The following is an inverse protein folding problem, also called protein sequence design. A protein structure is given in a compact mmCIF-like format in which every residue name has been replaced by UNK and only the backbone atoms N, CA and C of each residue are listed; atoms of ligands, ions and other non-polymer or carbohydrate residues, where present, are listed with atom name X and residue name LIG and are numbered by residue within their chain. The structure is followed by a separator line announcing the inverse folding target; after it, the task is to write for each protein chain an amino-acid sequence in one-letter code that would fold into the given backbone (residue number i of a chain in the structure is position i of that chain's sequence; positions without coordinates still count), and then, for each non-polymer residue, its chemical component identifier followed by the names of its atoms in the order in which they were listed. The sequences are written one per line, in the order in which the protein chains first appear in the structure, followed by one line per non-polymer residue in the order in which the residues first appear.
data_IF_700665991411
#
_entry.id   IF_700665991411
#
_cell.length_a   1.000
_cell.length_b   1.000
_cell.length_c   1.000
_cell.angle_alpha   90.00
_cell.angle_beta   90.00
_cell.angle_gamma   90.00
#
_symmetry.space_group_name_H-M   'P 1'
#
loop_
_entity.id
_entity.type
_entity.pdbx_description
1 polymer ?
#
# COMPACT_ATOMS: atom_id res chain seq x y z
N UNK A 1 35.63 12.98 12.84
CA UNK A 1 34.63 12.12 13.10
C UNK A 1 35.36 10.85 13.47
N UNK A 2 34.84 10.60 14.81
CA UNK A 2 35.35 9.64 15.31
C UNK A 2 34.87 8.24 14.42
N UNK A 3 35.58 7.08 14.09
CA UNK A 3 35.37 6.18 13.75
C UNK A 3 33.98 4.96 14.23
N UNK A 4 34.09 5.16 15.58
CA UNK A 4 32.79 4.66 16.43
C UNK A 4 31.39 5.50 15.93
N UNK A 5 31.16 6.56 16.00
CA UNK A 5 29.97 7.73 15.51
C UNK A 5 29.58 7.31 13.83
N UNK A 6 30.45 7.26 13.17
CA UNK A 6 30.51 6.66 11.68
C UNK A 6 29.80 5.14 11.51
N UNK A 7 30.64 4.28 12.41
CA UNK A 7 29.95 3.09 11.89
C UNK A 7 28.19 3.17 12.95
N UNK A 8 28.30 4.07 14.09
CA UNK A 8 26.75 3.87 14.86
C UNK A 8 25.85 4.12 13.62
N UNK A 9 26.00 5.38 13.13
CA UNK A 9 25.26 6.14 11.52
C UNK A 9 25.07 5.24 10.67
N UNK A 10 25.93 4.24 10.36
CA UNK A 10 25.21 3.22 9.31
C UNK A 10 24.79 2.16 10.15
N UNK A 11 24.28 1.64 11.17
CA UNK A 11 23.82 0.62 11.58
C UNK A 11 22.20 1.75 12.04
N UNK A 12 22.53 2.72 12.24
CA UNK A 12 20.85 3.55 12.07
C UNK A 12 20.46 3.31 10.69
N UNK A 13 21.12 3.91 10.11
CA UNK A 13 20.63 3.68 8.12
C UNK A 13 20.00 1.95 7.95
N UNK A 14 20.82 1.30 8.52
CA UNK A 14 20.17 0.01 8.23
C UNK A 14 19.03 -0.48 8.91
N UNK A 15 19.17 0.20 10.08
CA UNK A 15 17.70 -0.12 11.26
C UNK A 15 16.54 0.27 10.44
N UNK A 16 16.70 1.90 9.78
CA UNK A 16 15.57 2.36 9.36
C UNK A 16 14.96 2.20 7.92
N UNK A 17 16.12 1.50 7.26
CA UNK A 17 15.83 0.35 5.63
C UNK A 17 14.75 -0.46 6.43
N UNK A 18 15.55 -1.57 7.05
CA UNK A 18 14.75 -2.55 7.78
C UNK A 18 13.18 -1.89 7.81
N UNK A 19 13.22 -0.87 9.20
CA UNK A 19 11.97 -0.53 9.25
C UNK A 19 10.97 -0.15 8.46
N UNK A 20 12.06 0.80 7.17
CA UNK A 20 10.90 1.19 5.86
C UNK A 20 10.50 -0.24 5.08
N UNK A 21 11.11 -1.36 4.55
CA UNK A 21 11.11 -2.43 4.14
C UNK A 21 9.90 -2.78 4.86
N UNK A 22 9.85 -2.95 6.06
CA UNK A 22 8.81 -3.80 6.73
C UNK A 22 7.61 -3.24 6.79
N UNK A 23 7.55 -1.66 6.80
CA UNK A 23 5.95 -1.33 6.66
C UNK A 23 5.93 -1.38 5.00
N UNK A 24 6.72 -1.32 4.28
CA UNK A 24 6.27 -1.61 2.50
C UNK A 24 5.73 -2.46 2.40
N UNK A 25 5.97 -3.92 3.46
CA UNK A 25 5.69 -5.49 3.40
C UNK A 25 4.43 -5.58 3.81
N UNK A 26 3.79 -4.88 5.10
CA UNK A 26 2.83 -4.68 5.46
C UNK A 26 1.65 -4.51 4.87
N UNK A 27 2.45 -2.87 4.26
CA UNK A 27 1.01 -2.32 3.24
C UNK A 27 0.97 -3.52 2.27
N UNK A 28 2.03 -4.10 1.46
CA UNK A 28 1.53 -4.93 0.51
C UNK A 28 0.74 -5.67 0.49
N UNK A 29 0.89 -6.66 1.90
CA UNK A 29 0.11 -7.94 2.06
C UNK A 29 -1.30 -7.29 2.34
N UNK A 30 -1.48 -5.89 2.82
CA UNK A 30 -2.96 -5.75 3.30
C UNK A 30 -3.70 -5.15 2.26
N UNK A 31 -2.84 -4.51 0.82
CA UNK A 31 -3.70 -4.28 -0.68
C UNK A 31 -3.69 -5.44 -1.21
N UNK A 32 -3.33 -6.21 -0.91
CA UNK A 32 -3.55 -8.12 -1.45
C UNK A 32 -4.62 -8.40 -0.79
N UNK A 33 -4.86 -8.32 0.63
CA UNK A 33 -5.82 -8.58 0.91
C UNK A 33 -7.26 -7.74 0.94
N UNK A 34 -6.91 -6.58 0.21
CA UNK A 34 -8.03 -5.82 0.29
C UNK A 34 -8.23 -5.15 1.21
N UNK A 35 -7.72 -4.99 2.34
CA UNK A 35 -8.27 -4.61 3.73
C UNK A 35 -7.81 -2.99 3.50
N UNK A 36 -8.75 -1.61 3.68
CA UNK A 36 -8.31 -0.84 3.55
C UNK A 36 -8.50 -0.01 4.28
N UNK A 37 -8.95 -0.18 5.93
CA UNK A 37 -9.66 0.25 7.12
C UNK A 37 -8.43 1.41 7.51
N UNK A 38 -7.58 1.25 7.43
CA UNK A 38 -6.18 1.84 8.17
C UNK A 38 -5.43 3.08 7.36
N UNK A 39 -6.24 3.62 6.01
CA UNK A 39 -4.90 4.34 5.47
C UNK A 39 -4.92 5.52 5.77
N UNK A 40 -5.23 6.41 6.71
CA UNK A 40 -4.72 7.33 7.60
C UNK A 40 -3.63 7.06 8.32
N UNK A 41 -3.68 5.84 9.18
CA UNK A 41 -2.47 5.22 9.92
C UNK A 41 -1.68 4.50 9.20
N UNK A 42 -1.85 4.68 7.82
CA UNK A 42 -0.35 3.73 6.85
C UNK A 42 0.10 4.87 6.04
N UNK A 43 -0.68 6.03 6.29
CA UNK A 43 -0.08 7.59 5.52
C UNK A 43 1.05 7.64 6.36
N UNK A 44 0.37 8.08 8.10
CA UNK A 44 1.25 8.35 8.99
C UNK A 44 2.81 7.70 9.26
N UNK A 45 2.47 6.18 9.09
CA UNK A 45 3.33 5.49 9.49
C UNK A 45 4.66 5.60 8.67
N UNK A 46 4.83 5.63 7.02
CA UNK A 46 4.52 5.88 5.82
C UNK A 46 5.41 6.80 6.21
N UNK A 47 4.68 8.02 6.49
CA UNK A 47 5.48 9.17 6.51
C UNK A 47 6.97 9.25 7.52
N UNK A 48 6.42 9.01 8.46
CA UNK A 48 7.34 8.95 9.69
C UNK A 48 8.59 7.61 9.39
N UNK A 49 8.41 6.53 8.72
CA UNK A 49 9.81 5.86 8.45
C UNK A 49 10.17 6.06 7.58
N UNK A 50 9.67 6.91 6.45
CA UNK A 50 10.69 7.83 5.19
C UNK A 50 11.49 8.79 6.09
N UNK A 51 10.85 9.50 6.68
CA UNK A 51 11.40 10.58 7.34
C UNK A 51 12.80 10.65 8.63
N UNK A 52 12.80 9.36 8.59
CA UNK A 52 13.74 8.65 9.82
C UNK A 52 14.86 8.11 8.80
N UNK A 53 14.15 7.46 7.41
CA UNK A 53 15.68 6.92 6.85
C UNK A 53 16.17 8.19 5.84
N UNK A 54 15.28 9.18 5.50
CA UNK A 54 15.72 10.35 4.67
C UNK A 54 16.80 10.96 5.30
N UNK A 55 16.44 11.32 7.02
CA UNK A 55 17.71 12.08 7.84
C UNK A 55 18.45 10.98 8.01
N UNK A 56 18.67 10.00 8.03
CA UNK A 56 19.97 8.97 8.35
C UNK A 56 20.54 9.54 7.28
N UNK A 57 20.32 8.93 5.86
CA UNK A 57 20.73 8.92 4.45
C UNK A 57 21.42 10.80 4.04
N UNK A 58 20.82 11.60 4.65
CA UNK A 58 21.49 12.83 4.50
C UNK A 58 22.87 13.01 5.51
N UNK A 59 22.75 12.20 6.79
CA UNK A 59 24.15 12.11 7.07
C UNK A 59 24.85 11.45 6.78
N UNK A 60 24.48 10.22 5.92
CA UNK A 60 25.55 9.67 5.56
C UNK A 60 26.13 10.01 4.49
N UNK A 61 25.57 10.58 3.80
CA UNK A 61 25.94 11.33 2.42
C UNK A 61 27.26 12.36 2.41
N UNK A 62 27.38 12.87 3.97
CA UNK A 62 27.73 13.94 4.33
C UNK A 62 29.13 13.33 5.26
N UNK A 63 29.22 12.29 5.41
CA UNK A 63 30.51 10.91 6.05
C UNK A 63 31.24 11.29 5.23
N UNK A 64 32.67 11.85 5.49
CA UNK A 64 33.19 12.18 4.25
C UNK A 64 34.82 11.31 4.11
N UNK A 65 34.97 9.98 4.98
CA UNK A 65 35.89 8.75 4.61
C UNK A 65 34.85 7.33 5.08
N UNK A 66 34.25 6.60 3.93
CA UNK A 66 33.79 5.70 4.43
C UNK A 66 34.24 4.37 2.90
N UNK A 67 34.49 3.39 3.40
CA UNK A 67 34.98 2.04 2.74
C UNK A 67 34.06 2.02 1.80
N UNK A 68 34.64 1.55 0.78
CA UNK A 68 34.01 0.99 -0.97
C UNK A 68 32.51 0.24 -0.28
N UNK A 69 32.92 -0.83 0.48
CA UNK A 69 32.17 -2.02 0.79
C UNK A 69 30.94 -1.44 1.63
N UNK A 70 30.79 -0.61 2.37
CA UNK A 70 29.59 -0.19 3.38
C UNK A 70 29.06 1.00 2.48
N UNK A 71 29.36 1.71 1.16
CA UNK A 71 28.35 2.44 0.25
C UNK A 71 28.40 1.79 -0.37
N UNK A 72 28.22 0.57 -0.62
CA UNK A 72 28.12 -0.50 -2.10
C UNK A 72 26.93 -0.98 -1.34
N UNK A 73 26.79 -1.38 0.13
CA UNK A 73 25.61 -1.80 0.75
C UNK A 73 25.06 -0.76 0.83
N UNK A 74 24.82 0.69 1.00
CA UNK A 74 23.83 1.45 1.51
C UNK A 74 23.39 1.47 0.13
N UNK A 75 23.94 1.41 -1.15
CA UNK A 75 23.30 2.04 -2.61
C UNK A 75 22.19 0.58 -2.55
N UNK A 76 22.68 -0.82 -2.54
CA UNK A 76 22.21 -2.24 -2.39
C UNK A 76 20.44 -1.45 -1.66
N UNK A 77 20.56 -1.29 -0.44
CA UNK A 77 19.59 -1.43 0.27
C UNK A 77 18.51 -0.33 -0.14
N UNK A 78 19.16 0.72 -0.77
CA UNK A 78 18.16 1.93 -1.58
C UNK A 78 17.52 1.30 -2.50
N UNK A 79 18.31 0.89 -3.40
CA UNK A 79 17.81 0.28 -4.70
C UNK A 79 16.85 -1.20 -4.40
N UNK A 80 16.76 -1.47 -3.48
CA UNK A 80 15.94 -2.38 -2.71
C UNK A 80 14.63 -1.71 -2.57
N UNK A 81 14.58 -0.98 -1.32
CA UNK A 81 13.85 0.00 -1.26
C UNK A 81 12.67 0.56 -2.32
N UNK A 82 13.95 1.17 -3.27
CA UNK A 82 13.22 1.69 -4.21
C UNK A 82 11.94 0.50 -5.05
N UNK A 83 12.80 -0.57 -5.49
CA UNK A 83 12.11 -1.56 -6.25
C UNK A 83 10.60 -2.05 -5.68
N UNK A 84 10.99 -2.13 -4.20
CA UNK A 84 9.56 -2.48 -3.03
C UNK A 84 8.53 -1.36 -3.19
N UNK A 85 8.86 -0.02 -3.54
CA UNK A 85 8.16 1.00 -3.53
C UNK A 85 7.21 0.89 -4.95
N UNK A 86 8.54 0.66 -6.37
CA UNK A 86 7.66 0.70 -7.74
C UNK A 86 6.37 -0.32 -7.54
N UNK A 87 6.41 -1.98 -7.03
CA UNK A 87 5.73 -2.74 -6.91
C UNK A 87 4.25 -2.49 -5.95
N UNK A 88 4.66 -1.78 -4.77
CA UNK A 88 3.46 -1.09 -3.84
C UNK A 88 2.80 -0.04 -4.65
N UNK A 89 3.32 0.66 -5.48
CA UNK A 89 2.83 1.91 -6.35
C UNK A 89 1.66 1.21 -7.72
N UNK A 90 2.24 -0.27 -7.84
CA UNK A 90 1.80 -0.72 -9.05
C UNK A 90 0.39 -1.20 -8.35
N UNK A 91 0.65 -1.87 -7.11
CA UNK A 91 -0.60 -2.68 -6.38
C UNK A 91 -1.78 -1.41 -5.98
N UNK A 92 -1.27 -0.40 -5.83
CA UNK A 92 -2.18 0.68 -5.53
C UNK A 92 -3.06 1.41 -6.49
N UNK A 93 -2.77 1.54 -7.81
CA UNK A 93 -2.92 2.15 -8.86
C UNK A 93 -3.97 0.93 -9.67
N UNK A 94 -3.24 -0.82 -9.42
CA UNK A 94 -4.54 -1.79 -9.58
C UNK A 94 -5.56 -1.80 -8.69
N UNK A 95 -5.52 -1.41 -7.97
CA UNK A 95 -6.82 -1.31 -6.70
C UNK A 95 -7.24 -0.54 -6.83
N UNK A 96 -7.10 0.81 -7.44
CA UNK A 96 -8.04 1.72 -7.41
C UNK A 96 -8.61 1.63 -8.90
N UNK A 97 -8.31 1.14 -9.79
CA UNK A 97 -8.64 1.05 -10.93
C UNK A 97 -9.93 -0.35 -10.66
N UNK A 98 -9.77 -1.28 -10.12
CA UNK A 98 -10.49 -2.39 -9.58
C UNK A 98 -11.98 -1.48 -8.84
N UNK A 99 -11.70 -0.92 -7.57
CA UNK A 99 -12.44 -0.17 -6.99
C UNK A 99 -13.56 1.27 -8.03
N UNK A 100 -12.73 1.42 -9.18
CA UNK A 100 -13.47 2.12 -9.79
C UNK A 100 -14.35 1.02 -10.92
N UNK A 101 -14.01 0.46 -11.05
CA UNK A 101 -14.66 -0.50 -12.17
C UNK A 101 -15.70 -0.76 -11.35
N UNK A 102 -15.66 -1.19 -9.98
CA UNK A 102 -17.04 -1.30 -9.43
C UNK A 102 -18.05 -0.89 -8.86
N UNK A 103 -17.68 0.47 -9.13
CA UNK A 103 -18.71 1.70 -8.53
C UNK A 103 -19.89 1.68 -9.30
N UNK A 104 -19.44 1.91 -10.76
CA UNK A 104 -20.54 1.97 -11.81
C UNK A 104 -21.12 0.27 -11.67
N UNK A 105 -20.55 -1.11 -11.68
CA UNK A 105 -21.10 -1.87 -11.29
C UNK A 105 -22.00 -2.55 -10.43
N UNK A 106 -21.98 -1.59 -9.51
CA UNK A 106 -23.22 -1.19 -8.13
C UNK A 106 -24.12 -0.32 -8.50
N UNK A 107 -23.56 1.12 -9.36
CA UNK A 107 -24.78 2.03 -9.36
C UNK A 107 -25.95 0.92 -10.45
N UNK A 108 -25.48 0.43 -11.42
CA UNK A 108 -26.38 -0.01 -12.41
C UNK A 108 -27.09 -1.69 -11.77
N UNK A 109 -26.35 -2.16 -11.16
CA UNK A 109 -27.04 -2.98 -9.79
C UNK A 109 -28.03 -2.49 -9.02
N UNK A 110 -27.99 -0.70 -7.87
CA UNK A 110 -28.77 -0.73 -7.49
C UNK A 110 -29.92 -0.15 -8.48
N UNK A 111 -29.85 0.26 -9.73
CA UNK A 111 -30.77 1.31 -10.59
C UNK A 111 -31.54 -0.16 -11.24
N UNK A 112 -31.37 -1.40 -11.55
CA UNK A 112 -31.69 -2.56 -11.88
C UNK A 112 -32.66 -2.64 -10.41
N UNK A 113 -32.19 -2.61 -8.82
CA UNK A 113 -33.14 -2.94 -7.47
C UNK A 113 -34.03 -2.10 -7.55
N UNK A 114 -34.04 -1.20 -7.83
CA UNK A 114 -35.18 0.17 -7.76
C UNK A 114 -35.80 0.30 -9.14
N UNK A 115 -35.38 -0.32 -10.12
CA UNK A 115 -36.76 -0.63 -11.20
C UNK A 115 -37.43 -1.58 -10.47
N UNK A 116 -37.01 -3.12 -10.70
CA UNK A 116 -37.91 -3.80 -9.41
C UNK A 116 -38.40 -3.43 -8.30
N UNK A 117 -38.27 -2.31 -7.50
CA UNK A 117 -38.92 -1.62 -6.63
C UNK A 117 -39.93 -0.95 -6.98
N UNK A 118 -39.80 -0.27 -7.99
CA UNK A 118 -41.09 0.68 -8.42
C UNK A 118 -41.98 0.08 -9.09
N UNK A 119 -41.76 -1.10 -9.54
CA UNK A 119 -43.02 -2.04 -9.96
C UNK A 119 -43.94 -3.11 -9.08
N UNK A 120 -43.42 -2.34 -7.83
CA UNK A 120 -44.30 -3.38 -6.57
C UNK A 120 -45.71 -2.82 -6.52
N UNK A 121 -46.21 -2.20 -7.72
CA UNK A 121 -47.49 -1.77 -7.83
C UNK A 121 -48.57 -2.76 -8.82
N UNK A 122 -47.63 -3.29 -9.43
CA UNK A 122 -48.42 -3.60 -11.15
C UNK A 122 -47.25 -4.57 -11.72
N UNK A 123 -46.65 -5.72 -10.83
CA UNK A 123 -46.26 -7.29 -11.19
C UNK A 123 -47.64 -8.03 -10.90
N UNK A 124 -48.32 -8.23 -12.02
CA UNK A 124 -49.60 -9.66 -11.81
C UNK A 124 -48.74 -11.00 -11.41
N UNK A 125 -48.97 -11.13 -10.26
CA UNK A 125 -48.83 -12.49 -9.76
C UNK A 125 -48.45 -13.89 -11.03
N UNK A 126 -47.10 -14.20 -10.59
CA UNK A 126 -46.90 -15.26 -12.00
C UNK A 126 -47.98 -16.31 -11.72
N UNK A 127 -48.41 -16.67 -12.78
CA UNK A 127 -50.01 -17.64 -12.71
C UNK A 127 -49.28 -19.16 -12.44
N UNK A 128 -47.84 -19.67 -12.41
CA UNK A 128 -47.07 -20.94 -12.49
C UNK A 128 -47.27 -21.81 -11.58
N UNK A 129 -47.31 -21.29 -10.25
CA UNK A 129 -47.30 -22.01 -8.97
C UNK A 129 -48.55 -22.45 -8.36
N UNK A 130 -49.81 -22.78 -9.52
CA UNK A 130 -51.00 -23.42 -9.51
C UNK A 130 -51.32 -24.33 -10.45
N UNK A 131 -50.90 -25.74 -10.11
CA UNK A 131 -50.81 -26.85 -10.34
C UNK A 131 -50.37 -28.34 -9.84
N UNK A 132 -50.72 -28.44 -8.39
CA UNK A 132 -50.29 -29.62 -8.55
C UNK A 132 -51.70 -29.89 -7.48
N UNK A 133 -52.46 -30.94 -7.97
CA UNK A 133 -53.34 -31.65 -7.60
C UNK A 133 -52.87 -32.58 -5.96
#
# INVERSE_FOLDING_TARGET
MNDATARALFDYFFQAADDFAAMQQEHQAALLAGSFKELFRWQQNREKAFRSLAHVLERVVVCGDVDQETLARVRASVAELLTEEDVLQKLIVARQLKVQGQLPAMRKGKEALQGYNINKGQVTRPRYLSNRM
#
